data_IF_487532600958
#
_entry.id   IF_487532600958
#
_cell.length_a   1.000
_cell.length_b   1.000
_cell.length_c   1.000
_cell.angle_alpha   90.00
_cell.angle_beta   90.00
_cell.angle_gamma   90.00
#
_symmetry.space_group_name_H-M   'P 1'
#
loop_
_entity.id
_entity.type
_entity.pdbx_description
1 polymer ?
#
# COMPACT_ATOMS: atom_id res chain seq x y z
N UNK A 1 -5.62 -1.49 3.54
CA UNK A 1 -4.34 -2.93 3.53
C UNK A 1 -4.03 -3.42 4.81
N UNK A 2 -4.01 -4.73 4.87
CA UNK A 2 -3.47 -5.22 6.55
C UNK A 2 -1.82 -5.87 5.96
N UNK A 3 -0.95 -5.72 7.06
CA UNK A 3 0.08 -6.19 6.87
C UNK A 3 0.04 -7.76 7.90
N UNK A 4 0.48 -8.56 6.97
CA UNK A 4 0.99 -10.12 7.96
C UNK A 4 1.67 -9.88 9.29
N UNK A 5 1.87 -11.15 9.96
CA UNK A 5 3.22 -11.58 10.54
C UNK A 5 4.80 -11.06 10.40
N UNK A 6 4.98 -10.79 9.08
CA UNK A 6 6.37 -10.42 8.25
C UNK A 6 5.75 -9.41 7.47
N UNK A 7 4.85 -8.55 7.69
CA UNK A 7 5.09 -7.04 6.96
C UNK A 7 4.72 -7.40 5.91
N UNK A 8 4.19 -8.33 5.43
CA UNK A 8 3.97 -7.98 3.77
C UNK A 8 2.55 -7.86 3.66
N UNK A 9 1.87 -7.37 2.33
CA UNK A 9 0.59 -6.73 2.11
C UNK A 9 -0.70 -7.78 2.22
N UNK A 10 -1.32 -8.24 2.80
CA UNK A 10 -2.50 -8.53 2.65
C UNK A 10 -4.48 -8.38 2.49
N UNK A 11 -4.59 -8.93 1.69
CA UNK A 11 -5.66 -8.05 1.29
C UNK A 11 -6.90 -9.02 1.91
N UNK A 12 -7.75 -8.17 2.53
CA UNK A 12 -9.18 -8.63 3.15
C UNK A 12 -10.37 -8.30 2.45
N UNK A 13 -11.22 -9.58 2.37
CA UNK A 13 -12.49 -8.74 1.43
C UNK A 13 -13.64 -10.25 2.28
N UNK A 14 -14.94 -9.83 2.09
CA UNK A 14 -15.41 -10.40 2.36
C UNK A 14 -15.65 -11.73 2.17
N UNK A 15 -15.12 -12.26 1.06
CA UNK A 15 -14.91 -13.84 0.75
C UNK A 15 -13.76 -14.22 1.84
N UNK A 16 -12.63 -14.00 2.06
CA UNK A 16 -11.90 -14.59 2.84
C UNK A 16 -11.54 -13.70 4.22
N UNK A 17 -12.81 -13.17 4.88
CA UNK A 17 -12.64 -12.75 6.22
C UNK A 17 -12.41 -13.52 7.19
N UNK A 18 -12.91 -14.74 7.42
CA UNK A 18 -12.79 -16.02 8.23
C UNK A 18 -11.83 -16.63 7.73
N UNK A 19 -10.95 -16.39 7.01
CA UNK A 19 -9.43 -17.35 6.89
C UNK A 19 -8.30 -16.32 7.60
N UNK A 20 -8.68 -15.56 8.12
CA UNK A 20 -8.14 -13.95 8.46
C UNK A 20 -7.27 -15.18 9.71
N UNK A 21 -6.87 -15.67 9.90
CA UNK A 21 -6.02 -16.24 11.02
C UNK A 21 -4.78 -14.62 11.76
N UNK A 22 -4.98 -14.18 12.61
CA UNK A 22 -4.61 -13.32 12.82
C UNK A 22 -4.97 -13.04 14.73
N UNK A 23 -4.04 -13.47 15.35
CA UNK A 23 -4.20 -13.03 16.55
C UNK A 23 -4.76 -11.30 16.57
N UNK A 24 -5.23 -11.37 18.06
CA UNK A 24 -5.72 -9.41 18.38
C UNK A 24 -5.05 -8.29 18.33
N UNK A 25 -4.00 -8.56 17.83
CA UNK A 25 -2.75 -7.50 17.30
C UNK A 25 -2.09 -7.83 15.99
N UNK A 26 -3.13 -6.70 15.06
CA UNK A 26 -3.05 -6.62 13.95
C UNK A 26 -2.32 -5.19 13.45
N UNK A 27 -1.95 -5.29 12.07
CA UNK A 27 -1.55 -3.88 11.54
C UNK A 27 -2.66 -3.42 10.43
N UNK A 28 -3.22 -2.16 9.91
CA UNK A 28 -3.98 -1.78 9.38
C UNK A 28 -3.21 -0.43 8.67
N UNK A 29 -3.23 -0.52 7.30
CA UNK A 29 -2.90 0.37 6.50
C UNK A 29 -4.15 1.25 5.86
N UNK A 30 -4.57 2.20 6.51
CA UNK A 30 -5.37 2.61 5.70
C UNK A 30 -5.12 3.81 4.60
N UNK A 31 -5.43 3.46 3.57
CA UNK A 31 -5.46 4.55 2.31
C UNK A 31 -6.22 4.91 1.47
N UNK A 32 -7.59 5.10 1.95
CA UNK A 32 -8.92 5.97 1.54
C UNK A 32 -9.35 5.99 3.28
N UNK A 33 -10.52 7.29 3.54
CA UNK A 33 -11.96 6.47 4.28
C UNK A 33 -13.10 6.92 3.45
N UNK A 34 -13.09 6.23 2.42
CA UNK A 34 -14.27 6.39 1.46
C UNK A 34 -15.37 5.37 2.12
N UNK A 35 -14.73 3.74 2.36
CA UNK A 35 -15.27 2.81 2.17
C UNK A 35 -14.67 1.90 3.69
N UNK A 36 -15.83 1.78 4.40
CA UNK A 36 -15.59 0.99 5.32
C UNK A 36 -14.48 -0.38 5.16
N UNK A 37 -13.53 -0.34 5.98
CA UNK A 37 -12.63 -1.91 5.48
C UNK A 37 -13.52 -3.41 6.23
N UNK A 38 -13.76 -4.15 5.44
CA UNK A 38 -13.73 -5.23 6.01
C UNK A 38 -12.76 -5.97 7.23
N UNK A 39 -13.32 -5.85 8.49
CA UNK A 39 -12.30 -6.11 9.42
C UNK A 39 -12.58 -7.60 9.58
N UNK A 40 -11.68 -8.67 9.89
CA UNK A 40 -11.81 -9.61 10.73
C UNK A 40 -12.53 -10.02 11.67
N UNK A 41 -13.04 -11.43 12.59
CA UNK A 41 -14.11 -11.61 13.24
C UNK A 41 -13.24 -11.35 14.64
N UNK A 42 -13.10 -10.54 15.93
CA UNK A 42 -12.17 -10.35 16.62
C UNK A 42 -10.37 -9.83 16.73
N UNK A 43 -10.40 -9.10 15.47
CA UNK A 43 -9.48 -8.45 15.22
C UNK A 43 -9.90 -7.13 16.26
N UNK A 44 -8.24 -6.88 16.94
CA UNK A 44 -7.94 -5.50 17.34
C UNK A 44 -6.67 -5.27 16.72
N UNK A 45 -6.42 -4.02 16.87
CA UNK A 45 -4.84 -3.63 16.35
C UNK A 45 -4.64 -2.27 16.12
N UNK A 46 -4.17 -1.52 15.39
CA UNK A 46 -3.61 -0.44 14.96
C UNK A 46 -3.64 0.03 13.70
N UNK A 47 -4.40 0.27 12.93
CA UNK A 47 -4.37 1.33 11.95
C UNK A 47 -3.88 2.68 11.83
N UNK A 48 -2.73 2.28 11.01
CA UNK A 48 -1.71 3.27 10.68
C UNK A 48 -2.53 4.25 9.40
N UNK A 49 -2.46 5.57 9.03
CA UNK A 49 -2.72 6.90 8.34
C UNK A 49 -2.02 7.87 8.39
N UNK A 50 -2.70 8.86 7.25
CA UNK A 50 -2.43 10.90 7.85
C UNK A 50 -3.74 10.63 8.99
N UNK A 51 -3.19 12.19 9.87
CA UNK A 51 -4.21 12.50 10.53
C UNK A 51 -5.60 12.81 10.36
N UNK A 52 -5.81 13.09 9.47
CA UNK A 52 -6.99 13.38 8.49
C UNK A 52 -7.72 12.18 8.07
N UNK A 53 -7.25 11.60 7.49
CA UNK A 53 -7.47 9.97 6.98
C UNK A 53 -7.78 9.09 8.08
N UNK A 54 -7.39 9.31 9.56
CA UNK A 54 -7.74 8.71 10.38
C UNK A 54 -8.75 9.79 11.11
N UNK A 55 -9.01 11.07 11.07
CA UNK A 55 -10.04 11.32 11.60
C UNK A 55 -11.55 11.10 10.69
N UNK A 56 -11.43 11.25 9.72
CA UNK A 56 -12.03 11.28 8.58
C UNK A 56 -12.88 9.93 9.00
N UNK A 57 -12.31 8.76 8.65
CA UNK A 57 -12.39 7.42 9.29
C UNK A 57 -13.56 7.60 10.29
N UNK A 58 -12.85 7.85 11.24
CA UNK A 58 -13.70 7.39 12.58
C UNK A 58 -14.99 8.52 12.97
N UNK A 59 -14.73 9.62 12.56
CA UNK A 59 -16.23 10.21 11.89
C UNK A 59 -17.54 10.09 11.09
N UNK A 60 -17.10 9.07 10.31
CA UNK A 60 -18.03 8.52 9.11
C UNK A 60 -18.10 7.44 10.11
N UNK A 61 -17.81 6.31 10.30
CA UNK A 61 -17.80 4.73 10.86
C UNK A 61 -18.21 4.43 11.94
N UNK A 62 -17.35 5.40 13.14
CA UNK A 62 -17.12 5.40 14.21
C UNK A 62 -17.28 3.87 15.15
N UNK A 63 -15.84 3.52 14.89
CA UNK A 63 -15.42 1.99 14.73
C UNK A 63 -15.55 1.90 16.46
N UNK A 64 -15.55 0.94 16.99
CA UNK A 64 -14.93 0.48 18.75
C UNK A 64 -13.75 0.99 18.98
N UNK A 65 -13.82 2.52 20.24
CA UNK A 65 -12.10 2.79 20.44
C UNK A 65 -11.47 1.49 21.18
N UNK A 66 -12.42 0.78 21.87
CA UNK A 66 -12.01 -0.29 23.09
C UNK A 66 -11.03 -1.18 22.16
N UNK A 67 -11.54 -1.55 20.85
CA UNK A 67 -10.98 -2.34 20.03
C UNK A 67 -9.83 -2.05 19.27
N UNK A 68 -10.03 -0.61 18.66
CA UNK A 68 -8.97 -0.37 17.61
C UNK A 68 -7.90 1.10 18.19
N UNK A 69 -7.13 0.87 18.00
CA UNK A 69 -5.93 1.90 18.26
C UNK A 69 -5.71 3.04 16.76
N UNK A 70 -5.81 4.13 16.70
CA UNK A 70 -5.62 4.77 15.54
C UNK A 70 -4.00 5.53 15.76
N UNK A 71 -3.14 5.60 15.15
CA UNK A 71 -1.49 5.74 15.03
C UNK A 71 -1.53 6.63 13.67
N UNK A 72 -1.49 8.01 13.96
CA UNK A 72 -0.66 9.41 12.58
C UNK A 72 0.66 8.95 12.24
N UNK A 73 0.44 8.93 11.14
CA UNK A 73 2.07 8.65 10.51
C UNK A 73 1.83 10.15 9.74
N UNK A 74 3.55 11.21 10.06
CA UNK A 74 3.56 12.22 9.22
C UNK A 74 4.17 11.71 7.99
N UNK A 75 3.54 12.53 6.82
CA UNK A 75 4.32 12.34 5.06
C UNK A 75 5.87 11.91 5.32
N UNK A 76 5.87 11.15 4.27
CA UNK A 76 7.29 11.24 4.04
C UNK A 76 8.18 10.90 5.44
N UNK A 77 8.12 10.98 6.75
CA UNK A 77 8.90 10.73 7.68
C UNK A 77 8.85 8.78 8.12
N UNK A 78 9.45 8.43 8.33
CA UNK A 78 9.81 7.09 8.57
C UNK A 78 9.62 6.59 9.95
N UNK A 79 8.33 5.37 10.11
CA UNK A 79 8.52 5.25 11.48
C UNK A 79 8.96 3.35 11.44
N UNK A 80 9.44 2.90 12.47
CA UNK A 80 9.46 1.21 13.10
C UNK A 80 8.38 0.83 13.52
N UNK A 81 7.68 -0.01 12.96
CA UNK A 81 6.45 -0.80 13.49
C UNK A 81 6.57 -2.10 13.71
N UNK A 82 6.38 -2.69 14.68
CA UNK A 82 6.26 -4.16 15.01
C UNK A 82 5.19 -4.87 14.40
N UNK A 83 5.61 -5.65 13.34
CA UNK A 83 4.72 -7.13 13.01
C UNK A 83 5.18 -8.69 14.07
N UNK A 84 4.25 -9.17 14.26
CA UNK A 84 4.39 -10.44 15.04
C UNK A 84 5.72 -10.98 14.96
N UNK A 85 6.15 -11.06 13.81
CA UNK A 85 7.48 -11.58 13.48
C UNK A 85 8.59 -10.78 12.77
N UNK A 86 8.51 -9.67 12.65
CA UNK A 86 9.24 -8.80 11.70
C UNK A 86 8.88 -7.22 12.25
N UNK A 87 9.98 -6.85 12.15
CA UNK A 87 10.21 -4.99 12.45
C UNK A 87 10.19 -4.55 10.91
N UNK A 88 9.29 -3.59 10.60
CA UNK A 88 9.42 -2.93 9.11
C UNK A 88 9.38 -1.43 9.47
N UNK A 89 10.04 -0.97 8.57
CA UNK A 89 9.96 0.85 8.28
C UNK A 89 8.55 1.09 7.65
N UNK A 90 8.06 1.88 7.68
CA UNK A 90 6.53 2.19 7.72
C UNK A 90 6.66 3.96 7.14
N UNK A 91 6.21 4.45 6.07
CA UNK A 91 6.47 5.37 5.31
C UNK A 91 5.07 5.80 5.01
N UNK A 92 4.36 7.12 5.16
CA UNK A 92 3.62 7.46 4.15
C UNK A 92 3.96 8.14 3.23
N UNK A 93 3.29 8.24 1.99
CA UNK A 93 3.43 8.67 0.73
C UNK A 93 1.87 9.59 0.16
N UNK A 94 1.85 10.83 0.89
CA UNK A 94 0.53 11.46 0.00
C UNK A 94 0.24 10.95 -1.97
N UNK A 95 -0.71 10.71 -2.26
CA UNK A 95 -0.88 10.31 -3.63
C UNK A 95 -2.32 11.60 -4.08
N UNK A 96 -2.40 12.45 -3.29
CA UNK A 96 -3.17 13.34 -4.01
C UNK A 96 -4.90 13.30 -3.72
N UNK A 97 -5.95 12.77 -4.42
CA UNK A 97 -7.10 12.72 -3.85
C UNK A 97 -7.91 11.49 -5.16
N UNK A 98 -8.95 10.89 -4.31
CA UNK A 98 -9.46 9.89 -5.44
C UNK A 98 -9.60 10.52 -6.87
N UNK A 99 -10.26 9.76 -7.83
CA UNK A 99 -10.82 10.23 -8.78
C UNK A 99 -12.34 9.70 -9.25
N UNK A 100 -12.39 9.44 -8.37
CA UNK A 100 -14.12 9.14 -8.26
C UNK A 100 -14.66 10.48 -6.69
N UNK A 101 -13.74 10.65 -6.33
CA UNK A 101 -13.91 11.40 -4.91
C UNK A 101 -13.37 12.53 -4.69
N UNK A 102 -13.74 13.77 -4.06
CA UNK A 102 -12.49 14.99 -3.69
C UNK A 102 -11.78 14.02 -2.09
N UNK A 103 -11.54 12.75 -1.84
CA UNK A 103 -11.29 12.34 -0.58
C UNK A 103 -10.01 11.73 -0.92
N UNK A 104 -8.66 12.23 -0.06
CA UNK A 104 -7.55 12.32 0.28
C UNK A 104 -6.91 10.90 -0.30
N UNK A 105 -6.29 10.13 -0.95
CA UNK A 105 -5.69 9.18 -0.93
C UNK A 105 -3.85 8.97 -0.38
N UNK A 106 -3.76 7.83 0.23
CA UNK A 106 -2.35 7.73 0.57
C UNK A 106 -1.87 6.32 0.14
N UNK A 107 -0.46 6.10 -0.30
CA UNK A 107 0.17 4.79 -0.28
C UNK A 107 1.28 5.17 0.39
N UNK A 108 1.47 3.58 0.41
CA UNK A 108 2.64 3.26 1.69
C UNK A 108 3.92 2.60 0.98
N UNK A 109 4.88 2.83 1.58
CA UNK A 109 6.55 2.74 1.42
C UNK A 109 6.57 1.86 2.50
N UNK A 110 6.66 0.36 2.56
CA UNK A 110 6.89 -0.31 3.48
C UNK A 110 8.68 -1.40 3.26
N UNK A 111 9.73 -1.07 4.22
CA UNK A 111 10.29 -1.57 4.16
C UNK A 111 10.90 -2.53 5.03
N UNK A 112 11.25 -4.05 4.49
CA UNK A 112 11.91 -4.77 5.43
C UNK A 112 13.26 -5.06 5.55
N UNK A 113 13.96 -4.52 6.78
CA UNK A 113 15.39 -3.66 6.97
C UNK A 113 15.97 -5.37 6.44
N UNK A 114 15.57 -6.79 7.31
CA UNK A 114 15.99 -7.95 7.49
C UNK A 114 16.52 -8.26 6.12
N UNK A 115 15.42 -8.23 5.11
CA UNK A 115 15.61 -8.07 3.77
C UNK A 115 15.97 -7.51 2.71
N UNK A 116 16.38 -6.45 3.40
CA UNK A 116 17.02 -5.03 2.56
C UNK A 116 15.89 -5.29 1.15
N UNK A 117 14.36 -4.85 1.21
CA UNK A 117 13.31 -5.38 0.82
C UNK A 117 12.56 -4.03 1.13
N UNK A 118 12.54 -3.38 -0.74
CA UNK A 118 11.40 -2.30 -0.81
C UNK A 118 9.97 -2.41 -1.29
N UNK A 119 8.96 -2.45 -0.52
CA UNK A 119 7.52 -2.62 -1.33
C UNK A 119 6.66 -1.44 -1.40
N UNK A 120 6.08 -1.24 -2.04
CA UNK A 120 5.30 -0.23 -2.67
C UNK A 120 4.05 -0.67 -2.35
N UNK A 121 3.24 -0.29 -2.05
CA UNK A 121 1.57 -0.40 -1.57
C UNK A 121 0.82 0.35 -2.44
N UNK A 122 -0.15 -0.32 -3.52
CA UNK A 122 -0.81 1.06 -3.88
C UNK A 122 -2.33 0.46 -4.65
N UNK A 123 -3.06 0.51 -3.56
CA UNK A 123 -4.47 -0.18 -3.26
C UNK A 123 -5.46 1.21 -4.36
N UNK A 124 -4.85 2.41 -4.21
CA UNK A 124 -5.61 3.28 -5.19
C UNK A 124 -4.85 4.15 -5.42
N UNK A 125 -4.60 4.71 -7.23
CA UNK A 125 -3.76 5.65 -7.11
C UNK A 125 -4.80 7.29 -7.64
N UNK A 126 -4.63 7.92 -6.31
CA UNK A 126 -5.14 9.00 -6.70
C UNK A 126 -4.54 10.40 -7.36
N UNK A 127 -5.08 11.47 -7.84
CA UNK A 127 -4.58 12.51 -8.85
C UNK A 127 -2.93 12.99 -8.63
N UNK A 128 -1.93 12.48 -7.63
CA UNK A 128 -0.85 12.37 -7.98
C UNK A 128 -0.17 11.07 -7.69
N UNK A 129 0.96 10.97 -8.93
CA UNK A 129 1.62 9.94 -9.68
C UNK A 129 3.04 10.01 -9.08
N UNK A 130 3.22 11.09 -8.35
CA UNK A 130 4.96 11.43 -8.41
C UNK A 130 4.93 11.15 -6.81
N UNK A 131 5.06 10.56 -6.54
CA UNK A 131 5.31 9.29 -5.15
C UNK A 131 6.80 9.79 -4.31
N UNK A 132 7.39 10.54 -5.16
CA UNK A 132 9.08 10.53 -4.76
C UNK A 132 9.34 12.05 -5.22
N UNK A 133 9.22 13.04 -4.35
CA UNK A 133 9.18 14.27 -5.06
C UNK A 133 10.99 14.85 -5.29
N UNK A 134 11.39 15.50 -6.46
CA UNK A 134 12.58 15.76 -6.55
C UNK A 134 13.05 16.45 -5.41
N UNK A 135 12.11 17.43 -5.28
CA UNK A 135 12.90 18.50 -4.17
C UNK A 135 12.84 17.79 -2.41
N UNK A 136 12.49 16.79 -2.61
CA UNK A 136 12.33 16.37 -0.79
C UNK A 136 13.77 14.94 -0.72
N UNK A 137 13.86 15.12 0.88
CA UNK A 137 15.37 14.59 0.97
C UNK A 137 15.12 13.21 0.63
N UNK A 138 13.94 12.97 0.79
CA UNK A 138 13.33 11.22 0.85
C UNK A 138 13.69 10.63 -1.30
N UNK A 139 13.78 11.47 -1.76
CA UNK A 139 13.30 10.80 -3.06
C UNK A 139 15.42 10.72 -3.56
N UNK A 140 16.55 11.56 -2.73
CA UNK A 140 17.76 10.78 -3.23
C UNK A 140 17.42 9.55 -2.20
N UNK A 141 17.06 8.98 -1.46
CA UNK A 141 17.53 7.62 -0.66
C UNK A 141 16.47 6.33 -1.72
N UNK A 142 15.42 6.71 -2.31
CA UNK A 142 14.11 5.74 -2.65
C UNK A 142 15.09 5.94 -4.07
N UNK A 143 15.49 6.48 -4.75
CA UNK A 143 16.36 6.04 -5.90
C UNK A 143 17.29 5.72 -6.05
N UNK A 144 18.59 5.76 -5.15
CA UNK A 144 19.36 4.57 -4.39
C UNK A 144 18.93 3.37 -4.21
N UNK A 145 18.31 3.07 -2.94
CA UNK A 145 18.00 1.85 -2.34
C UNK A 145 16.98 1.07 -4.19
N UNK A 146 15.90 1.88 -4.35
CA UNK A 146 14.89 1.36 -5.33
C UNK A 146 13.95 0.99 -4.75
N UNK A 147 12.82 0.32 -5.71
CA UNK A 147 11.38 -0.24 -4.95
C UNK A 147 11.84 -1.76 -6.03
N UNK A 148 11.78 -2.70 -4.67
CA UNK A 148 11.82 -4.38 -5.09
C UNK A 148 10.48 -4.64 -5.61
N UNK A 149 9.64 -4.55 -5.18
CA UNK A 149 7.89 -5.12 -5.13
C UNK A 149 6.86 -3.90 -5.48
N UNK A 150 6.54 -4.10 -6.45
CA UNK A 150 4.60 -3.06 -5.83
C UNK A 150 3.77 -3.70 -5.96
N UNK A 151 2.95 -3.64 -5.22
CA UNK A 151 1.60 -4.51 -4.84
C UNK A 151 0.77 -3.45 -5.35
N UNK A 152 -0.33 -3.89 -6.63
CA UNK A 152 -1.21 -3.24 -6.98
C UNK A 152 -2.63 -4.01 -6.64
N UNK A 153 -3.80 -3.42 -6.46
CA UNK A 153 -4.51 -3.46 -6.53
C UNK A 153 -5.78 -4.15 -7.92
N UNK A 154 -5.30 -5.15 -8.06
CA UNK A 154 -5.80 -6.04 -9.51
C UNK A 154 -7.61 -5.80 -9.57
N UNK A 155 -8.48 -5.02 -9.03
CA UNK A 155 -9.60 -4.86 -9.26
C UNK A 155 -10.08 -3.89 -10.07
N UNK A 156 -8.75 -3.16 -10.78
CA UNK A 156 -9.01 -2.43 -12.15
C UNK A 156 -8.76 -3.31 -13.15
N UNK A 157 -8.58 -4.31 -12.85
CA UNK A 157 -8.20 -4.97 -14.29
C UNK A 157 -9.48 -6.23 -14.42
N UNK A 158 -10.35 -6.09 -13.25
CA UNK A 158 -11.52 -7.33 -13.08
C UNK A 158 -12.76 -6.48 -13.78
N UNK A 159 -12.63 -6.62 -14.86
CA UNK A 159 -13.71 -6.23 -16.00
C UNK A 159 -13.44 -6.17 -17.09
N UNK A 160 -14.36 -6.54 -17.97
CA UNK A 160 -14.62 -6.83 -19.73
C UNK A 160 -14.58 -5.79 -20.35
N UNK A 161 -13.97 -4.50 -19.69
CA UNK A 161 -14.13 -2.87 -20.12
C UNK A 161 -12.72 -3.03 -21.08
N UNK A 162 -12.17 -1.98 -21.93
CA UNK A 162 -11.17 -1.47 -22.56
C UNK A 162 -10.40 -0.56 -21.49
N UNK A 163 -8.58 -0.94 -22.09
CA UNK A 163 -8.31 -0.83 -20.65
C UNK A 163 -8.51 0.85 -20.57
N UNK A 164 -8.67 1.00 -19.38
CA UNK A 164 -9.22 2.93 -19.11
C UNK A 164 -8.27 3.51 -18.84
N UNK A 165 -8.49 4.53 -17.99
CA UNK A 165 -7.32 5.59 -17.41
C UNK A 165 -6.47 4.93 -16.46
N UNK A 166 -7.25 4.59 -15.58
CA UNK A 166 -6.45 3.72 -14.34
C UNK A 166 -5.30 2.85 -14.80
N UNK A 167 -5.61 2.02 -16.00
CA UNK A 167 -4.00 1.49 -16.14
C UNK A 167 -3.52 2.09 -16.80
N UNK A 168 -3.19 3.43 -17.36
CA UNK A 168 -2.14 4.04 -18.15
C UNK A 168 -1.78 4.66 -16.92
N UNK A 169 -2.42 5.20 -16.03
CA UNK A 169 -2.36 5.79 -14.22
C UNK A 169 -0.78 4.88 -13.88
N UNK A 170 -1.80 3.89 -13.68
CA UNK A 170 -0.65 2.70 -12.77
C UNK A 170 0.91 2.62 -14.17
N UNK A 171 0.41 2.17 -15.26
CA UNK A 171 1.59 1.90 -16.20
C UNK A 171 3.07 3.09 -16.08
N UNK A 172 2.26 4.53 -16.15
CA UNK A 172 3.46 5.60 -15.87
C UNK A 172 4.22 5.33 -14.87
N UNK A 173 3.82 5.17 -13.72
CA UNK A 173 3.79 4.95 -12.29
C UNK A 173 5.40 3.92 -12.25
N UNK A 174 4.56 3.23 -12.89
CA UNK A 174 5.50 1.63 -12.70
C UNK A 174 6.90 1.69 -13.69
N UNK A 175 6.27 2.80 -15.04
CA UNK A 175 7.41 3.12 -15.80
C UNK A 175 8.51 4.21 -15.27
N UNK A 176 7.96 4.99 -14.18
CA UNK A 176 8.75 5.70 -13.45
C UNK A 176 9.77 5.01 -12.57
N UNK A 177 8.82 4.46 -12.06
CA UNK A 177 9.85 3.58 -10.64
C UNK A 177 10.80 2.32 -11.06
N UNK A 178 9.92 1.89 -11.94
CA UNK A 178 10.85 0.38 -12.43
C UNK A 178 11.04 -0.18 -11.36
N UNK A 179 10.38 -0.99 -10.84
CA UNK A 179 10.40 -1.86 -9.71
C UNK A 179 11.17 -2.78 -10.04
N UNK A 180 11.64 -3.92 -8.88
CA UNK A 180 11.98 -5.40 -9.49
C UNK A 180 10.69 -6.30 -10.15
N UNK A 181 9.54 -6.07 -9.44
CA UNK A 181 8.41 -6.84 -9.67
C UNK A 181 7.22 -6.23 -9.55
N UNK A 182 6.04 -6.81 -10.09
CA UNK A 182 4.55 -6.29 -9.53
C UNK A 182 3.77 -7.10 -9.28
N UNK A 183 2.88 -6.92 -8.29
CA UNK A 183 2.44 -8.08 -7.43
C UNK A 183 0.63 -8.12 -7.52
N UNK A 184 -0.23 -8.41 -7.46
CA UNK A 184 -1.96 -7.99 -7.09
C UNK A 184 -1.68 -8.40 -5.98
N UNK A 185 -2.93 -7.63 -4.87
CA UNK A 185 -2.98 -7.28 -3.71
C UNK A 185 -3.85 -8.82 -3.31
N UNK A 186 -4.59 -9.07 -4.57
CA UNK A 186 -5.66 -10.73 -4.63
C UNK A 186 -4.52 -11.60 -4.56
N UNK A 187 -3.30 -11.92 -5.17
CA UNK A 187 -2.54 -12.88 -5.56
C UNK A 187 -3.35 -13.27 -6.93
N UNK A 188 -4.02 -12.92 -7.54
CA UNK A 188 -4.06 -13.13 -8.56
C UNK A 188 -3.37 -12.99 -10.27
N UNK A 189 -3.44 -13.42 -11.10
CA UNK A 189 -2.23 -12.88 -12.52
C UNK A 189 -2.58 -11.33 -12.37
N UNK A 190 -1.49 -11.03 -13.28
CA UNK A 190 -1.80 -9.35 -13.58
C UNK A 190 -0.91 -9.46 -14.97
N UNK A 191 -2.04 -8.42 -15.79
CA UNK A 191 -1.22 -8.39 -17.37
C UNK A 191 0.50 -8.60 -17.50
N UNK A 192 0.58 -9.07 -18.31
CA UNK A 192 2.18 -8.95 -18.76
C UNK A 192 3.03 -8.01 -18.85
N UNK A 193 2.34 -7.15 -19.38
CA UNK A 193 2.53 -5.32 -19.68
C UNK A 193 3.04 -4.70 -18.80
N UNK A 194 2.63 -5.19 -17.50
CA UNK A 194 3.10 -4.38 -16.59
C UNK A 194 4.10 -5.28 -16.06
N UNK A 195 4.53 -6.24 -16.44
CA UNK A 195 6.41 -6.68 -16.20
C UNK A 195 7.38 -6.30 -17.15
N UNK A 196 6.57 -5.95 -18.50
CA UNK A 196 7.69 -5.06 -19.34
C UNK A 196 8.03 -4.17 -18.95
N UNK A 197 7.48 -3.28 -17.66
CA UNK A 197 8.82 -2.16 -17.12
C UNK A 197 8.78 -2.14 -15.98
N UNK A 198 9.19 -3.46 -15.70
CA UNK A 198 9.82 -3.16 -14.23
C UNK A 198 11.37 -3.60 -14.69
N UNK A 199 12.23 -3.53 -13.78
CA UNK A 199 13.62 -3.21 -14.16
C UNK A 199 14.47 -4.49 -14.43
N UNK A 200 15.13 -5.17 -15.35
CA UNK A 200 15.39 -6.43 -15.73
C UNK A 200 16.85 -6.75 -14.38
N UNK A 201 16.89 -7.57 -14.09
CA UNK A 201 17.83 -8.50 -13.27
C UNK A 201 19.40 -8.28 -13.97
N UNK A 202 19.82 -7.22 -13.17
CA UNK A 202 21.45 -7.18 -13.58
C UNK A 202 22.20 -8.34 -13.87
N UNK A 203 22.52 -8.35 -15.36
CA UNK A 203 22.98 -9.61 -16.08
C UNK A 203 24.31 -9.41 -15.16
N UNK A 204 24.32 -10.30 -14.86
CA UNK A 204 26.01 -10.64 -13.81
C UNK A 204 26.82 -11.12 -14.82
N UNK A 205 27.78 -10.28 -15.32
CA UNK A 205 29.20 -10.05 -16.25
C UNK A 205 29.77 -11.21 -15.48
N UNK A 206 29.72 -12.30 -16.19
CA UNK A 206 30.96 -13.57 -15.88
C UNK A 206 31.86 -13.28 -16.61
#
# INVERSE_FOLDING_TARGET
MFLDAFGNPKEVTADNLNSYSYDLHGTKLLTSAEVEFFMPPNWHGTIYSSDELLYSYRKRFNPDPTLLSFHSLQPYEPEFICCKNAVVELTLLPAGQSLYSDKDIVVFLVKQPADGRNVLITKELGSELNFFPHNHHYHARIMDEGIDVVYVDDKIYNGNGPLGYQHQRLYNVLRNIQPGAVLSLSGRPLPDVLRSVCRKPAKEHN
#
